data_IF_559571280147
#
_entry.id   IF_559571280147
#
_cell.length_a   1.000
_cell.length_b   1.000
_cell.length_c   1.000
_cell.angle_alpha   90.00
_cell.angle_beta   90.00
_cell.angle_gamma   90.00
#
_symmetry.space_group_name_H-M   'P 1'
#
loop_
_entity.id
_entity.type
_entity.pdbx_description
1 polymer ?
#
# COMPACT_ATOMS: atom_id res chain seq x y z
N UNK A 1 -14.85 1.48 -15.37
CA UNK A 1 -12.95 2.32 -15.98
C UNK A 1 -12.33 1.43 -15.27
N UNK A 2 -10.88 1.13 -15.93
CA UNK A 2 -9.60 0.84 -15.03
C UNK A 2 -8.98 1.93 -14.54
N UNK A 3 -9.75 2.70 -13.06
CA UNK A 3 -8.98 3.34 -12.28
C UNK A 3 -7.60 2.64 -12.33
N UNK A 4 -6.69 2.89 -12.71
CA UNK A 4 -5.14 2.68 -12.36
C UNK A 4 -4.67 2.85 -11.34
N UNK A 5 -4.66 1.57 -10.79
CA UNK A 5 -4.46 0.94 -9.34
C UNK A 5 -3.54 2.27 -8.63
N UNK A 6 -3.98 2.50 -7.87
CA UNK A 6 -2.60 3.86 -7.20
C UNK A 6 -0.89 3.13 -7.04
N UNK A 7 0.14 4.00 -7.67
CA UNK A 7 1.36 3.13 -7.22
C UNK A 7 1.80 2.48 -6.56
N UNK A 8 2.81 1.50 -6.79
CA UNK A 8 3.37 0.60 -5.77
C UNK A 8 2.11 0.06 -5.10
N UNK A 9 0.82 -0.08 -4.82
CA UNK A 9 0.11 -0.78 -4.68
C UNK A 9 -0.33 -2.43 -4.64
N UNK A 10 -0.12 -3.01 -3.80
CA UNK A 10 0.42 -4.31 -3.94
C UNK A 10 -0.84 -5.64 -2.82
N UNK A 11 -1.70 -6.11 -4.03
CA UNK A 11 -3.32 -6.89 -3.23
C UNK A 11 -2.62 -8.03 -2.60
N UNK A 12 -2.55 -8.50 -1.66
CA UNK A 12 -2.54 -10.11 -0.88
C UNK A 12 -3.77 -10.60 -0.70
N UNK A 13 -4.20 -11.55 -1.16
CA UNK A 13 -5.08 -12.55 -0.62
C UNK A 13 -3.96 -13.63 0.68
N UNK A 14 -4.50 -13.73 1.83
CA UNK A 14 -4.30 -14.28 3.05
C UNK A 14 -5.11 -15.69 2.30
N UNK A 15 -4.09 -16.76 3.16
CA UNK A 15 -4.62 -18.38 3.10
C UNK A 15 -6.42 -18.47 3.32
N UNK A 16 -7.04 -17.86 4.28
CA UNK A 16 -8.08 -17.59 4.57
C UNK A 16 -8.76 -16.53 3.79
N UNK A 17 -8.47 -16.01 2.82
CA UNK A 17 -9.28 -15.31 1.51
C UNK A 17 -9.29 -13.63 2.12
N UNK A 18 -8.65 -13.46 3.39
CA UNK A 18 -8.69 -11.95 3.80
C UNK A 18 -8.03 -11.27 3.03
N UNK A 19 -8.44 -9.87 1.91
CA UNK A 19 -7.37 -9.23 1.61
C UNK A 19 -6.74 -7.88 2.45
N UNK A 20 -5.70 -8.17 1.84
CA UNK A 20 -4.83 -7.18 2.40
C UNK A 20 -3.81 -6.51 1.49
N UNK A 21 -3.68 -5.08 1.97
CA UNK A 21 -3.50 -4.32 0.89
C UNK A 21 -1.77 -3.47 1.70
N UNK A 22 -0.94 -3.70 0.67
CA UNK A 22 0.72 -2.69 0.45
C UNK A 22 1.12 -1.79 0.43
N UNK A 23 2.01 -1.43 -0.03
CA UNK A 23 2.50 -0.23 -0.45
C UNK A 23 4.05 -0.83 -0.75
N UNK A 24 5.00 -1.48 -1.87
CA UNK A 24 5.83 -2.07 -1.95
C UNK A 24 6.96 -1.01 -3.48
N UNK A 25 7.85 -0.46 -2.85
CA UNK A 25 8.41 0.39 -3.37
C UNK A 25 10.13 -0.80 -4.12
N UNK A 26 10.36 -0.74 -5.41
CA UNK A 26 10.93 -2.12 -5.52
C UNK A 26 11.17 -3.37 -4.93
N UNK A 27 12.45 -3.15 -4.33
CA UNK A 27 13.40 -4.27 -3.19
C UNK A 27 12.72 -3.94 -1.79
N UNK A 28 12.18 -2.92 -1.33
CA UNK A 28 12.29 -2.41 -0.21
C UNK A 28 11.02 -3.41 1.01
N UNK A 29 11.02 -3.22 1.95
CA UNK A 29 9.88 -3.71 2.58
C UNK A 29 8.89 -3.47 2.35
N UNK A 30 7.46 -4.45 2.26
CA UNK A 30 6.30 -4.13 2.72
C UNK A 30 6.03 -3.43 3.76
N UNK A 31 5.36 -2.46 3.10
CA UNK A 31 4.36 -1.58 4.49
C UNK A 31 2.88 -1.89 3.80
N UNK A 32 1.85 -1.96 5.57
CA UNK A 32 0.83 -2.70 5.15
C UNK A 32 -0.20 -1.35 5.36
N UNK A 33 -0.91 -1.42 4.67
CA UNK A 33 -2.23 -0.42 4.57
C UNK A 33 -3.10 -0.79 5.12
N UNK A 34 -3.81 -0.23 6.23
CA UNK A 34 -4.83 -0.49 6.95
C UNK A 34 -6.26 0.36 6.15
N UNK A 35 -7.38 -0.17 6.83
CA UNK A 35 -8.89 0.31 5.82
C UNK A 35 -9.21 -0.54 4.75
N UNK A 36 -10.42 -0.12 4.67
CA UNK A 36 -11.09 -1.11 3.47
C UNK A 36 -10.97 -0.42 2.37
N UNK A 37 -10.69 -1.27 1.37
CA UNK A 37 -10.01 -0.20 -0.12
C UNK A 37 -11.19 0.09 -0.47
N UNK A 38 -10.77 1.52 -1.06
CA UNK A 38 -12.07 2.38 -1.50
C UNK A 38 -12.41 3.54 -0.75
N UNK A 39 -11.74 3.13 0.60
CA UNK A 39 -12.73 4.44 1.72
C UNK A 39 -11.33 5.49 1.86
N UNK A 40 -12.17 6.50 2.72
CA UNK A 40 -11.31 7.57 2.97
C UNK A 40 -10.05 7.13 3.70
N UNK A 41 -10.12 6.44 4.86
CA UNK A 41 -9.19 6.24 5.45
C UNK A 41 -8.44 5.15 4.86
N UNK A 42 -8.37 4.30 3.91
CA UNK A 42 -7.68 4.18 3.25
C UNK A 42 -6.45 4.52 2.22
N UNK A 43 -7.35 5.65 1.22
CA UNK A 43 -6.43 6.92 0.49
C UNK A 43 -5.67 7.44 1.83
N UNK A 44 -5.96 7.56 2.66
CA UNK A 44 -5.44 8.58 4.18
C UNK A 44 -3.81 7.87 4.28
N UNK A 45 -4.31 6.60 5.24
CA UNK A 45 -3.28 5.86 5.68
C UNK A 45 -2.62 5.18 4.18
N UNK A 46 -2.40 4.61 3.02
CA UNK A 46 -2.02 4.69 1.57
C UNK A 46 -0.79 6.01 1.44
N UNK A 47 -1.52 6.90 1.71
CA UNK A 47 -1.08 8.25 1.69
C UNK A 47 0.34 8.81 2.29
N UNK A 48 0.17 8.24 3.68
CA UNK A 48 0.93 8.36 4.91
C UNK A 48 1.90 7.51 4.33
N UNK A 49 1.59 5.60 4.14
CA UNK A 49 2.42 5.02 4.26
C UNK A 49 3.42 5.01 2.93
N UNK A 50 2.77 5.82 1.76
CA UNK A 50 3.96 5.69 0.83
C UNK A 50 4.69 6.91 0.75
N UNK A 51 4.40 7.82 1.66
CA UNK A 51 5.59 9.42 1.96
C UNK A 51 6.57 8.56 2.62
N UNK A 52 6.10 7.60 3.72
CA UNK A 52 7.21 6.84 4.77
C UNK A 52 7.97 6.20 3.78
N UNK A 53 7.22 5.12 3.09
CA UNK A 53 8.31 4.11 2.14
C UNK A 53 9.47 5.34 1.56
N UNK A 54 8.86 6.02 0.61
CA UNK A 54 10.14 6.94 -0.15
C UNK A 54 10.69 7.85 0.84
N UNK A 55 9.99 8.31 1.91
CA UNK A 55 11.40 8.59 2.92
C UNK A 55 12.46 8.06 3.45
N UNK A 56 11.89 6.77 3.61
CA UNK A 56 12.86 5.35 3.99
C UNK A 56 14.16 4.96 2.98
N UNK A 57 13.63 5.29 1.74
CA UNK A 57 14.34 5.09 0.21
C UNK A 57 15.36 5.41 0.49
N UNK A 58 15.07 7.29 0.57
CA UNK A 58 16.26 8.32 -0.01
C UNK A 58 16.97 8.42 1.56
N UNK A 59 16.74 7.30 2.53
CA UNK A 59 18.30 7.42 3.33
C UNK A 59 18.91 6.68 3.22
N UNK A 60 18.79 5.47 2.44
CA UNK A 60 19.55 4.28 2.07
C UNK A 60 20.91 4.86 0.85
#
# INVERSE_FOLDING_TARGET
MPKRRPPHLVRKRTRHGKIIWYVRIVHDPRFRIEGTYGTQGFIDNYTLVIKQAQMALRRL
#
